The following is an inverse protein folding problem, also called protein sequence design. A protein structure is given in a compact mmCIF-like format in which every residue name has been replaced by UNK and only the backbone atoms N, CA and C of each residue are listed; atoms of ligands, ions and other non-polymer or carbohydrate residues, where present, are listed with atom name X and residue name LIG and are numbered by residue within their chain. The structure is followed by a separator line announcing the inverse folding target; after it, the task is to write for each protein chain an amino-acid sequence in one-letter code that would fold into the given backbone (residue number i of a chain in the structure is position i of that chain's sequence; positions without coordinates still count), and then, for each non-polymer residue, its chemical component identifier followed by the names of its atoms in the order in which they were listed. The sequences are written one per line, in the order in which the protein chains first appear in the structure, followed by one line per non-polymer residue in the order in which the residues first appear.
data_IF_925894891933
#
_entry.id   IF_925894891933
#
_cell.length_a   1.000
_cell.length_b   1.000
_cell.length_c   1.000
_cell.angle_alpha   90.00
_cell.angle_beta   90.00
_cell.angle_gamma   90.00
#
_symmetry.space_group_name_H-M   'P 1'
#
loop_
_entity.id
_entity.type
_entity.pdbx_description
1 polymer ?
#
# COMPACT_ATOMS: atom_id res chain seq x y z
N UNK A 1 -32.38 -27.87 37.00
CA UNK A 1 -31.70 -27.11 36.07
C UNK A 1 -32.64 -25.73 35.81
N UNK A 2 -32.23 -24.59 36.26
CA UNK A 2 -32.50 -23.33 35.89
C UNK A 2 -32.47 -22.70 34.64
N UNK A 3 -33.17 -22.67 33.36
CA UNK A 3 -32.91 -22.04 31.70
C UNK A 3 -33.18 -20.81 31.93
N UNK A 4 -32.10 -19.82 32.82
CA UNK A 4 -32.17 -18.40 32.46
C UNK A 4 -31.87 -18.22 31.07
N UNK A 5 -33.56 -17.13 30.71
CA UNK A 5 -33.76 -16.50 29.81
C UNK A 5 -32.86 -15.47 29.01
N UNK A 6 -32.66 -15.71 28.06
CA UNK A 6 -31.59 -15.14 26.73
C UNK A 6 -31.39 -13.86 26.65
N UNK A 7 -30.82 -12.59 27.59
CA UNK A 7 -30.66 -11.68 27.52
C UNK A 7 -31.15 -10.97 26.43
N UNK A 8 -31.88 -9.68 26.52
CA UNK A 8 -32.63 -8.75 25.31
C UNK A 8 -32.54 -7.69 25.48
N UNK A 9 -31.50 -7.47 26.27
CA UNK A 9 -31.06 -5.63 26.07
C UNK A 9 -30.65 -5.69 25.34
N UNK A 10 -30.99 -4.30 24.50
CA UNK A 10 -30.33 -3.76 23.80
C UNK A 10 -30.98 -4.42 21.96
N UNK A 11 -31.73 -5.59 22.18
CA UNK A 11 -32.03 -6.75 20.50
C UNK A 11 -33.59 -5.23 20.26
N UNK A 12 -33.97 -4.68 20.19
CA UNK A 12 -35.11 -4.13 19.69
C UNK A 12 -35.05 -4.05 18.12
N UNK A 13 -36.26 -4.80 17.50
CA UNK A 13 -36.51 -4.53 16.33
C UNK A 13 -36.87 -2.94 15.68
N UNK A 14 -36.55 -1.83 16.64
CA UNK A 14 -36.94 -0.54 16.41
C UNK A 14 -35.95 0.63 15.58
N UNK A 15 -34.53 -0.46 15.28
CA UNK A 15 -34.17 0.55 14.26
C UNK A 15 -34.63 0.84 13.25
N UNK A 16 -34.70 1.87 12.43
CA UNK A 16 -35.14 2.26 11.21
C UNK A 16 -34.54 1.77 10.11
N UNK A 17 -35.14 0.36 9.79
CA UNK A 17 -34.83 -0.27 7.87
C UNK A 17 -34.33 0.89 6.88
N UNK A 18 -33.40 1.00 6.34
CA UNK A 18 -33.63 2.46 5.39
C UNK A 18 -34.47 1.38 4.03
N UNK A 19 -35.21 2.35 3.34
CA UNK A 19 -36.56 1.47 2.73
C UNK A 19 -35.19 0.78 1.89
N UNK A 20 -35.86 -0.24 1.43
CA UNK A 20 -35.03 -1.21 0.18
C UNK A 20 -35.28 -0.17 -1.51
N UNK A 21 -36.29 0.44 -1.30
CA UNK A 21 -36.14 1.14 -2.43
C UNK A 21 -34.79 2.29 -2.60
N UNK A 22 -34.68 2.95 -1.30
CA UNK A 22 -33.56 3.77 -1.64
C UNK A 22 -31.52 3.29 -1.56
N UNK A 23 -31.72 2.14 -0.69
CA UNK A 23 -30.99 1.05 -1.04
C UNK A 23 -30.43 0.72 -2.29
N UNK A 24 -31.43 0.60 -3.07
CA UNK A 24 -31.20 0.01 -4.55
C UNK A 24 -30.89 0.85 -5.39
N UNK A 25 -31.50 2.23 -5.41
CA UNK A 25 -30.80 3.35 -6.19
C UNK A 25 -29.32 3.93 -5.59
N UNK A 26 -29.12 3.46 -4.37
CA UNK A 26 -27.34 3.74 -3.71
C UNK A 26 -26.84 3.09 -5.05
N UNK A 27 -27.21 1.51 -4.84
CA UNK A 27 -26.30 0.27 -5.55
C UNK A 27 -26.65 1.06 -7.02
N UNK A 28 -27.24 1.34 -7.67
CA UNK A 28 -27.51 1.46 -9.07
C UNK A 28 -26.59 2.55 -9.44
N UNK A 29 -26.80 3.67 -8.56
CA UNK A 29 -25.44 4.61 -8.65
C UNK A 29 -24.20 4.51 -8.84
N UNK A 30 -23.77 3.52 -7.91
CA UNK A 30 -22.87 3.11 -7.12
C UNK A 30 -21.88 2.16 -8.13
N UNK A 31 -22.54 1.49 -9.00
CA UNK A 31 -22.85 0.72 -10.25
C UNK A 31 -22.41 1.15 -11.58
N UNK A 32 -22.69 2.72 -11.54
CA UNK A 32 -22.20 3.43 -12.84
C UNK A 32 -20.96 3.76 -12.41
N UNK A 33 -20.47 3.93 -11.72
CA UNK A 33 -19.13 4.85 -11.56
C UNK A 33 -18.55 3.95 -12.02
N UNK A 34 -17.52 4.25 -12.96
CA UNK A 34 -15.92 3.86 -13.52
C UNK A 34 -15.21 3.13 -12.38
N UNK A 35 -14.91 1.46 -12.01
CA UNK A 35 -14.07 1.46 -11.21
C UNK A 35 -12.77 1.12 -11.76
N UNK A 36 -11.50 1.07 -11.02
CA UNK A 36 -10.47 1.43 -11.62
C UNK A 36 -9.69 -0.24 -10.36
N UNK A 37 -9.13 -0.48 -11.67
CA UNK A 37 -8.53 -2.06 -11.41
C UNK A 37 -7.02 -1.78 -10.79
N UNK A 38 -7.07 -2.31 -9.52
CA UNK A 38 -5.69 -2.21 -8.61
C UNK A 38 -5.22 -3.12 -9.14
N UNK A 39 -4.26 -3.63 -10.30
CA UNK A 39 -3.71 -4.30 -11.11
C UNK A 39 -2.82 -4.91 -9.72
N UNK A 40 -2.09 -4.32 -8.93
CA UNK A 40 -1.32 -4.03 -7.80
C UNK A 40 -1.58 -4.71 -6.34
N UNK A 41 -3.08 -4.49 -5.85
CA UNK A 41 -3.04 -4.63 -4.31
C UNK A 41 -3.56 -6.12 -4.22
N UNK A 42 -2.76 -6.41 -3.11
CA UNK A 42 -3.23 -7.98 -2.73
C UNK A 42 -4.80 -8.17 -2.26
N UNK A 43 -5.61 -7.14 -2.18
CA UNK A 43 -6.68 -6.99 -0.98
C UNK A 43 -7.71 -6.82 -2.21
N UNK A 44 -9.01 -7.07 -2.17
CA UNK A 44 -10.66 -7.37 -3.18
C UNK A 44 -10.90 -5.75 -2.56
N UNK A 45 -10.09 -4.78 -2.89
CA UNK A 45 -11.01 -3.41 -2.81
C UNK A 45 -10.92 -2.92 -4.22
N UNK A 46 -11.99 -2.04 -4.59
CA UNK A 46 -12.22 -2.09 -5.15
C UNK A 46 -12.06 -0.05 -5.21
N UNK A 47 -11.60 0.34 -6.83
CA UNK A 47 -11.15 1.74 -6.28
C UNK A 47 -11.93 2.39 -7.86
N UNK A 48 -11.82 3.73 -7.02
CA UNK A 48 -12.64 4.98 -8.23
C UNK A 48 -11.35 5.85 -8.17
N UNK A 49 -11.67 6.61 -9.14
CA UNK A 49 -10.98 7.94 -9.46
C UNK A 49 -10.39 8.98 -8.77
N UNK A 50 -9.68 9.31 -8.33
CA UNK A 50 -9.47 10.14 -7.09
C UNK A 50 -9.94 11.69 -7.15
N UNK A 51 -10.77 12.00 -8.10
CA UNK A 51 -11.18 13.39 -8.71
C UNK A 51 -12.40 14.63 -7.93
N UNK A 52 -13.07 12.84 -7.16
CA UNK A 52 -14.48 13.01 -6.51
C UNK A 52 -14.28 12.74 -4.95
N UNK A 53 -14.69 12.82 -4.21
CA UNK A 53 -15.13 12.67 -2.25
C UNK A 53 -16.21 11.74 -2.49
N UNK A 54 -16.54 11.40 -1.31
CA UNK A 54 -17.65 10.53 -1.25
C UNK A 54 -18.70 11.60 -1.33
N UNK A 55 -18.61 12.58 -0.64
CA UNK A 55 -19.51 13.48 -0.36
C UNK A 55 -19.75 14.35 -2.34
N UNK A 56 -19.04 14.12 -2.73
CA UNK A 56 -19.42 14.91 -3.87
C UNK A 56 -19.93 13.71 -4.95
N UNK A 57 -19.56 13.02 -4.38
CA UNK A 57 -20.57 11.67 -5.41
C UNK A 57 -21.89 11.25 -4.62
N UNK A 58 -22.17 11.58 -2.75
CA UNK A 58 -23.59 11.93 -2.56
C UNK A 58 -24.20 12.89 -3.22
N UNK A 59 -23.27 14.04 -3.64
CA UNK A 59 -24.30 15.32 -4.38
C UNK A 59 -24.71 14.93 -5.38
N UNK A 60 -24.28 14.02 -6.61
CA UNK A 60 -24.41 13.39 -7.76
C UNK A 60 -25.84 12.89 -7.74
N UNK A 61 -25.47 11.58 -6.95
CA UNK A 61 -26.73 11.13 -6.43
C UNK A 61 -28.21 11.96 -6.11
N UNK A 62 -27.67 12.66 -5.03
CA UNK A 62 -28.78 13.23 -4.81
C UNK A 62 -29.42 14.33 -6.00
N UNK A 63 -29.07 14.95 -6.94
CA UNK A 63 -29.09 15.62 -7.92
C UNK A 63 -29.82 14.74 -8.68
N UNK A 64 -29.50 13.55 -9.04
CA UNK A 64 -29.42 12.31 -10.13
C UNK A 64 -31.14 11.87 -9.32
N UNK A 65 -31.28 11.75 -8.33
CA UNK A 65 -32.54 11.34 -7.75
C UNK A 65 -33.93 12.60 -7.69
N UNK A 66 -33.45 13.94 -7.43
CA UNK A 66 -34.26 14.86 -7.74
C UNK A 66 -34.65 15.11 -9.03
N UNK A 67 -33.55 14.80 -9.83
CA UNK A 67 -34.30 15.10 -11.22
C UNK A 67 -35.12 14.29 -12.26
N UNK A 68 -34.80 12.86 -10.99
CA UNK A 68 -36.07 11.80 -11.46
C UNK A 68 -37.28 11.94 -10.36
N UNK A 69 -37.39 12.78 -9.54
CA UNK A 69 -38.36 13.06 -8.74
C UNK A 69 -38.36 11.35 -7.91
N UNK A 70 -37.60 10.88 -7.47
CA UNK A 70 -37.20 9.35 -6.75
C UNK A 70 -36.61 9.86 -5.18
N UNK A 71 -36.89 9.30 -4.21
CA UNK A 71 -36.68 9.46 -2.83
C UNK A 71 -35.19 9.00 -3.01
N UNK A 72 -34.42 9.95 -1.96
CA UNK A 72 -32.73 9.26 -1.72
C UNK A 72 -32.47 9.62 -0.55
N UNK A 73 -31.19 8.37 -0.32
CA UNK A 73 -30.87 8.45 0.88
C UNK A 73 -29.76 9.25 1.42
N UNK A 74 -29.84 9.31 2.84
CA UNK A 74 -28.71 10.44 4.01
C UNK A 74 -27.27 10.31 3.34
N UNK A 75 -26.57 10.82 3.64
CA UNK A 75 -25.10 10.58 3.32
C UNK A 75 -24.52 9.59 4.53
N UNK A 76 -24.72 9.44 5.56
CA UNK A 76 -24.61 7.95 6.27
C UNK A 76 -24.58 6.76 5.68
N UNK A 77 -26.02 6.68 5.34
CA UNK A 77 -26.15 5.45 4.48
C UNK A 77 -25.36 5.12 3.04
N UNK A 78 -25.51 6.74 2.41
CA UNK A 78 -24.81 6.51 1.40
C UNK A 78 -23.48 5.78 1.95
N UNK A 79 -22.51 6.45 2.38
CA UNK A 79 -21.22 6.48 3.08
C UNK A 79 -21.14 4.58 3.29
N UNK A 80 -22.34 4.39 4.32
CA UNK A 80 -21.94 2.70 5.00
C UNK A 80 -22.16 1.69 3.69
N UNK A 81 -22.99 1.64 2.73
CA UNK A 81 -23.05 1.10 1.46
C UNK A 81 -21.64 1.44 0.87
N UNK A 82 -21.31 2.59 0.52
CA UNK A 82 -19.75 2.58 -0.28
C UNK A 82 -18.70 1.87 0.86
N UNK A 83 -18.38 1.22 1.79
CA UNK A 83 -17.60 1.15 2.65
C UNK A 83 -17.96 -0.44 3.04
N UNK A 84 -19.09 -0.92 2.95
CA UNK A 84 -19.12 -1.76 3.86
C UNK A 84 -20.20 -3.12 2.65
N UNK A 85 -20.94 -2.66 1.68
CA UNK A 85 -21.05 -3.68 0.58
C UNK A 85 -20.56 -3.26 -0.43
N UNK A 86 -19.92 -2.55 -0.96
CA UNK A 86 -18.98 -2.24 -2.00
C UNK A 86 -17.71 -2.41 -1.72
N UNK A 87 -17.11 -2.41 -0.58
CA UNK A 87 -15.47 -1.99 0.15
C UNK A 87 -14.99 -1.20 -1.19
N UNK A 88 -15.41 0.17 -1.39
CA UNK A 88 -14.79 1.27 -2.35
C UNK A 88 -13.94 2.36 -1.63
N UNK A 89 -12.96 2.61 -2.06
CA UNK A 89 -11.82 3.77 -1.80
C UNK A 89 -11.41 4.31 -2.53
N UNK A 90 -10.81 6.02 -2.77
CA UNK A 90 -10.35 6.62 -3.80
C UNK A 90 -9.24 5.61 -3.89
N UNK A 91 -8.43 5.72 -5.28
CA UNK A 91 -7.21 5.28 -5.92
C UNK A 91 -6.47 6.12 -5.56
N UNK A 92 -5.59 5.79 -4.70
CA UNK A 92 -3.94 6.97 -4.08
C UNK A 92 -2.74 6.12 -5.39
N UNK A 93 -2.17 6.47 -6.06
CA UNK A 93 -1.32 6.20 -6.56
C UNK A 93 -0.48 5.95 -5.42
N UNK A 94 0.47 4.47 -5.21
CA UNK A 94 1.19 4.52 -4.28
C UNK A 94 2.75 5.52 -4.97
N UNK A 95 3.37 6.05 -3.75
CA UNK A 95 4.71 6.61 -3.91
C UNK A 95 5.53 6.09 -5.36
N UNK A 96 5.80 4.76 -5.24
CA UNK A 96 6.75 4.14 -5.89
C UNK A 96 6.15 3.24 -7.01
N UNK A 97 5.94 3.93 -8.49
CA UNK A 97 5.95 3.67 -9.64
C UNK A 97 6.54 3.04 -10.36
N UNK A 98 6.60 1.90 -11.18
CA UNK A 98 7.99 1.28 -11.74
C UNK A 98 7.84 2.39 -12.98
N UNK A 99 9.33 3.01 -13.29
CA UNK A 99 9.17 3.72 -14.34
C UNK A 99 9.37 2.88 -15.88
N UNK A 100 9.49 2.13 -16.38
CA UNK A 100 9.36 0.65 -16.96
C UNK A 100 7.65 0.75 -17.39
N UNK A 101 7.14 0.06 -15.97
CA UNK A 101 5.74 0.23 -16.48
C UNK A 101 4.87 1.35 -16.19
N UNK A 102 5.28 2.57 -15.97
CA UNK A 102 4.59 3.82 -16.14
C UNK A 102 5.04 3.99 -17.87
N UNK A 103 6.06 4.35 -17.96
CA UNK A 103 6.51 4.89 -19.72
C UNK A 103 5.83 3.84 -20.79
N UNK A 104 5.76 2.54 -20.42
CA UNK A 104 4.95 1.57 -21.21
C UNK A 104 3.46 1.83 -21.28
N UNK A 105 2.33 2.16 -19.87
CA UNK A 105 1.20 2.60 -20.03
C UNK A 105 0.92 3.87 -20.92
N UNK A 106 1.89 4.84 -20.59
CA UNK A 106 1.48 6.22 -21.25
C UNK A 106 1.90 6.04 -22.36
N UNK A 107 2.59 5.62 -23.00
CA UNK A 107 3.00 5.36 -24.63
C UNK A 107 2.42 5.05 -25.66
N UNK A 108 2.11 5.56 -26.78
CA UNK A 108 1.70 5.43 -28.16
C UNK A 108 1.06 4.36 -28.51
N UNK A 109 -0.13 3.76 -29.05
CA UNK A 109 0.01 2.29 -29.51
C UNK A 109 0.98 1.59 -30.69
N UNK A 110 1.41 2.44 -31.10
CA UNK A 110 2.87 2.41 -31.84
C UNK A 110 3.97 1.82 -30.76
N UNK A 111 4.54 3.01 -30.21
CA UNK A 111 5.66 2.62 -28.96
C UNK A 111 4.81 1.62 -28.45
N UNK A 112 3.98 1.50 -27.86
CA UNK A 112 3.19 -0.20 -27.31
C UNK A 112 4.29 -1.16 -28.28
N UNK A 113 4.00 -1.27 -29.34
CA UNK A 113 4.40 -2.35 -29.99
C UNK A 113 6.01 -2.61 -29.47
N UNK A 114 6.85 -1.28 -29.65
CA UNK A 114 8.40 -1.53 -29.93
C UNK A 114 8.09 -2.02 -28.58
N UNK A 115 7.82 -1.62 -26.99
CA UNK A 115 8.23 -1.72 -25.99
C UNK A 115 8.09 -3.26 -25.44
N UNK A 116 6.62 -3.89 -26.28
CA UNK A 116 6.55 -4.63 -25.63
C UNK A 116 7.17 -6.29 -25.78
N UNK A 117 8.07 -6.23 -26.36
CA UNK A 117 9.09 -7.27 -26.18
C UNK A 117 9.74 -7.15 -24.42
N UNK A 118 10.01 -5.72 -24.45
CA UNK A 118 11.00 -5.37 -22.84
C UNK A 118 10.06 -5.22 -22.03
N UNK A 119 8.85 -5.16 -22.50
CA UNK A 119 8.07 -5.02 -21.21
C UNK A 119 7.50 -6.42 -20.52
N UNK A 120 7.13 -7.34 -21.66
CA UNK A 120 7.19 -8.91 -20.98
C UNK A 120 8.08 -8.96 -20.69
N UNK A 121 9.00 -9.15 -21.19
CA UNK A 121 10.48 -9.77 -20.10
C UNK A 121 10.62 -8.90 -18.75
N UNK A 122 10.61 -7.70 -18.50
CA UNK A 122 10.36 -7.24 -17.38
C UNK A 122 8.94 -8.18 -16.68
N UNK A 123 8.53 -8.23 -16.79
CA UNK A 123 7.08 -8.69 -16.10
C UNK A 123 7.29 -10.09 -15.97
N UNK A 124 8.38 -11.07 -17.02
CA UNK A 124 9.28 -12.40 -16.43
C UNK A 124 9.50 -12.05 -15.55
N UNK A 125 11.05 -11.23 -15.47
CA UNK A 125 11.86 -11.03 -14.36
C UNK A 125 11.19 -10.99 -12.92
N UNK A 126 10.48 -9.72 -13.00
CA UNK A 126 9.61 -9.56 -11.66
C UNK A 126 8.86 -10.94 -11.31
N UNK A 127 8.36 -11.42 -11.90
CA UNK A 127 7.93 -13.07 -11.33
C UNK A 127 8.66 -13.85 -11.22
N UNK A 128 9.78 -13.80 -11.53
CA UNK A 128 10.81 -15.10 -11.08
C UNK A 128 11.54 -15.04 -10.37
N UNK A 129 11.51 -13.41 -10.05
CA UNK A 129 12.49 -12.53 -8.83
C UNK A 129 11.60 -13.01 -7.80
N UNK A 130 9.99 -12.79 -7.54
CA UNK A 130 9.12 -12.96 -6.67
C UNK A 130 9.12 -14.75 -6.45
N UNK A 131 9.13 -14.95 -6.81
CA UNK A 131 9.09 -16.42 -6.85
C UNK A 131 10.43 -17.17 -6.60
N UNK A 132 11.47 -17.11 -6.87
CA UNK A 132 12.61 -17.44 -5.77
C UNK A 132 12.61 -16.80 -4.58
N UNK A 133 12.64 -15.28 -4.56
CA UNK A 133 11.85 -15.35 -2.81
C UNK A 133 10.73 -15.61 -2.14
N UNK A 134 9.86 -16.25 -2.41
CA UNK A 134 9.05 -17.23 -2.18
C UNK A 134 9.38 -18.46 -2.00
N UNK A 135 9.78 -19.03 -2.70
CA UNK A 135 10.47 -20.33 -2.27
C UNK A 135 12.19 -20.06 -1.53
N UNK A 136 12.64 -19.71 -1.50
CA UNK A 136 13.75 -19.02 -0.44
C UNK A 136 12.96 -18.96 1.14
N UNK A 137 11.98 -18.39 1.03
CA UNK A 137 11.22 -18.35 2.51
C UNK A 137 10.65 -19.50 3.12
N UNK A 138 10.42 -20.11 2.13
CA UNK A 138 9.87 -21.53 2.27
C UNK A 138 10.94 -22.68 2.61
N UNK A 139 11.90 -22.74 1.98
CA UNK A 139 13.04 -23.37 1.98
C UNK A 139 13.79 -22.87 2.38
N UNK A 140 13.70 -22.91 3.75
CA UNK A 140 14.91 -22.37 4.71
C UNK A 140 15.34 -23.64 5.38
N UNK A 141 16.47 -24.01 5.35
CA UNK A 141 17.12 -25.06 6.65
C UNK A 141 17.45 -24.22 7.76
N UNK A 142 17.24 -24.84 9.20
CA UNK A 142 17.98 -24.09 10.16
C UNK A 142 19.12 -23.45 10.29
N UNK A 143 19.53 -23.86 9.54
CA UNK A 143 21.14 -23.43 9.39
C UNK A 143 21.57 -22.41 8.11
N UNK A 144 20.07 -21.73 7.87
CA UNK A 144 19.85 -20.46 6.34
C UNK A 144 19.33 -19.58 7.09
N UNK A 145 20.11 -17.99 6.38
CA UNK A 145 19.54 -16.87 6.99
C UNK A 145 19.32 -16.34 5.71
N UNK A 146 17.80 -15.85 5.60
CA UNK A 146 17.76 -14.85 4.20
C UNK A 146 17.02 -13.81 4.89
N UNK A 147 17.75 -12.60 4.19
CA UNK A 147 17.67 -11.55 4.55
C UNK A 147 17.82 -10.65 3.06
N UNK A 148 16.86 -9.15 3.62
CA UNK A 148 16.15 -8.66 2.53
C UNK A 148 17.14 -7.25 2.63
N UNK A 149 17.64 -6.41 1.78
CA UNK A 149 18.13 -5.63 2.56
C UNK A 149 17.80 -3.96 1.20
N UNK A 150 17.51 -3.13 1.47
CA UNK A 150 17.30 -1.86 0.76
C UNK A 150 17.90 -0.58 1.23
N UNK A 151 18.10 0.38 0.48
CA UNK A 151 18.81 1.79 0.62
C UNK A 151 17.33 3.06 0.77
N UNK A 152 17.52 3.12 1.60
CA UNK A 152 16.42 3.90 1.67
C UNK A 152 17.15 5.47 0.88
N UNK A 153 15.53 6.05 0.45
CA UNK A 153 15.51 7.83 -0.23
C UNK A 153 16.76 8.52 0.39
N UNK A 154 17.65 9.20 -0.11
CA UNK A 154 18.33 10.25 0.71
C UNK A 154 17.26 10.91 1.60
N UNK A 155 17.62 10.83 2.88
CA UNK A 155 16.98 11.83 4.07
C UNK A 155 17.57 13.25 4.22
N UNK A 156 17.38 14.59 3.38
CA UNK A 156 17.80 15.67 4.00
C UNK A 156 17.18 16.31 5.27
N UNK A 157 18.36 15.91 6.25
CA UNK A 157 18.57 16.95 7.15
C UNK A 157 19.42 18.23 7.67
N UNK A 158 18.89 19.01 8.29
CA UNK A 158 17.88 18.86 8.86
C UNK A 158 16.45 19.57 8.48
N UNK A 159 15.31 18.74 8.18
CA UNK A 159 14.24 19.04 7.80
C UNK A 159 12.95 19.76 8.98
N UNK A 160 12.16 20.94 8.13
CA UNK A 160 11.35 21.12 8.93
C UNK A 160 10.45 22.17 7.74
N UNK A 161 8.97 22.90 8.42
CA UNK A 161 8.50 23.40 7.41
C UNK A 161 8.08 25.03 7.81
N UNK A 162 9.16 25.40 7.94
CA UNK A 162 9.79 26.87 8.38
C UNK A 162 10.59 27.41 7.30
N UNK A 163 10.07 28.57 6.54
CA UNK A 163 10.73 29.34 5.50
C UNK A 163 12.30 29.51 5.73
N UNK A 164 12.78 29.44 7.06
CA UNK A 164 14.41 29.40 7.46
C UNK A 164 15.07 28.43 7.32
N UNK A 165 14.47 26.76 7.08
CA UNK A 165 14.65 25.68 6.23
C UNK A 165 15.42 25.66 5.01
N UNK A 166 14.91 27.12 4.00
CA UNK A 166 15.04 27.53 2.92
C UNK A 166 16.81 27.96 2.33
N UNK A 167 17.00 28.43 4.06
CA UNK A 167 18.58 29.17 3.29
C UNK A 167 19.24 28.58 4.05
N UNK A 168 19.21 27.29 4.90
CA UNK A 168 20.19 26.21 5.92
C UNK A 168 20.81 24.93 4.83
N UNK A 169 21.88 25.45 4.85
CA UNK A 169 22.95 23.84 4.11
C UNK A 169 21.96 22.60 4.37
N UNK A 170 21.65 21.73 3.46
CA UNK A 170 20.65 20.55 4.08
C UNK A 170 21.78 19.75 4.11
N UNK A 171 22.08 18.66 5.20
CA UNK A 171 23.01 17.25 5.24
C UNK A 171 21.95 16.24 4.57
N UNK A 172 22.49 15.09 3.81
CA UNK A 172 22.30 13.87 3.05
C UNK A 172 22.66 13.07 3.76
N UNK A 173 21.45 11.94 4.37
CA UNK A 173 21.39 11.55 5.42
C UNK A 173 20.96 9.76 4.66
N UNK A 174 22.01 8.66 4.63
CA UNK A 174 21.39 7.45 4.56
C UNK A 174 21.23 6.68 5.25
N UNK A 175 20.23 5.26 5.44
CA UNK A 175 19.95 4.47 6.00
C UNK A 175 19.53 3.37 5.35
N UNK A 176 20.81 2.41 5.22
CA UNK A 176 20.83 1.57 4.91
C UNK A 176 20.01 0.29 5.93
N UNK A 177 19.35 -0.42 5.04
CA UNK A 177 18.33 -1.27 6.51
C UNK A 177 18.55 -2.51 5.89
N UNK A 178 18.71 -3.61 6.61
CA UNK A 178 18.43 -5.31 6.50
C UNK A 178 17.83 -5.79 7.35
N UNK A 179 16.48 -6.81 6.48
CA UNK A 179 15.92 -7.15 7.13
C UNK A 179 15.62 -8.99 7.15
N UNK A 180 16.23 -9.35 8.02
CA UNK A 180 15.69 -11.02 8.33
C UNK A 180 14.35 -11.39 8.08
N UNK A 181 14.06 -12.38 7.55
CA UNK A 181 12.43 -12.76 7.23
C UNK A 181 12.18 -13.41 8.73
N UNK A 182 13.32 -14.51 8.74
CA UNK A 182 12.85 -15.37 9.71
C UNK A 182 12.52 -14.65 11.10
N UNK A 183 14.07 -14.20 11.35
CA UNK A 183 13.74 -13.25 13.06
C UNK A 183 12.88 -12.48 13.17
N UNK A 184 12.57 -11.90 12.19
CA UNK A 184 11.92 -10.53 11.32
C UNK A 184 13.06 -9.09 12.60
N UNK A 185 13.81 -9.44 12.47
CA UNK A 185 14.91 -8.21 13.15
C UNK A 185 15.46 -7.57 11.91
N UNK A 186 15.46 -6.14 12.21
CA UNK A 186 16.10 -5.40 11.30
C UNK A 186 17.45 -4.50 12.13
N UNK A 187 18.16 -4.46 11.54
CA UNK A 187 19.45 -4.00 11.35
C UNK A 187 19.76 -2.69 10.71
N UNK A 188 19.56 -1.48 10.74
CA UNK A 188 19.24 0.01 10.09
C UNK A 188 21.26 0.45 10.53
N UNK A 189 21.59 0.84 9.15
CA UNK A 189 22.77 1.44 9.22
C UNK A 189 23.02 3.14 8.81
N UNK A 190 22.99 4.07 9.91
CA UNK A 190 22.09 5.42 9.19
C UNK A 190 24.51 6.24 9.15
N UNK A 191 24.25 6.76 8.38
CA UNK A 191 25.34 7.99 8.30
C UNK A 191 24.87 8.95 7.14
N UNK A 192 25.79 9.97 7.47
CA UNK A 192 25.74 11.28 6.31
C UNK A 192 26.75 11.59 5.77
N UNK A 193 26.41 12.13 4.24
CA UNK A 193 27.24 12.68 3.37
C UNK A 193 28.90 13.05 3.74
N UNK A 194 28.79 13.90 5.15
CA UNK A 194 30.10 13.88 5.52
C UNK A 194 30.72 12.59 5.77
N UNK A 195 30.48 11.50 6.15
CA UNK A 195 31.20 10.10 6.85
C UNK A 195 31.47 9.58 5.47
N UNK A 196 30.42 9.23 4.79
CA UNK A 196 30.63 8.27 3.32
C UNK A 196 29.43 8.69 2.53
N UNK A 197 29.84 7.59 1.12
CA UNK A 197 29.06 8.08 0.29
C UNK A 197 28.01 7.50 0.54
N UNK A 198 26.98 7.15 -0.89
CA UNK A 198 25.96 5.94 -1.16
C UNK A 198 26.46 5.10 -2.03
N UNK A 199 27.48 4.58 -2.47
CA UNK A 199 28.16 3.40 -3.36
C UNK A 199 27.86 2.00 -3.04
N UNK A 200 28.48 1.35 -4.01
CA UNK A 200 28.43 -0.31 -3.63
C UNK A 200 29.81 -0.63 -2.18
N UNK A 201 30.47 0.13 -1.87
CA UNK A 201 31.95 0.13 -1.07
C UNK A 201 31.11 0.62 0.21
N UNK A 202 30.36 1.04 0.71
CA UNK A 202 29.76 1.77 1.78
C UNK A 202 28.62 0.84 2.09
N UNK A 203 27.87 0.39 0.80
CA UNK A 203 26.83 -0.75 1.32
C UNK A 203 27.42 -2.45 1.32
N UNK A 204 28.41 -2.43 0.77
CA UNK A 204 29.54 -3.70 1.11
C UNK A 204 30.15 -4.19 2.42
N UNK A 205 30.29 -2.42 3.00
CA UNK A 205 30.61 -2.55 4.51
C UNK A 205 29.64 -2.76 5.16
N UNK A 206 28.69 -2.55 5.00
CA UNK A 206 27.34 -2.07 5.98
C UNK A 206 26.78 -4.11 6.05
N UNK A 207 26.85 -4.49 4.93
CA UNK A 207 26.79 -6.09 4.71
C UNK A 207 27.89 -6.96 5.63
N UNK A 208 29.12 -6.37 5.19
CA UNK A 208 30.31 -7.22 6.14
C UNK A 208 29.84 -6.96 7.54
N UNK A 209 29.82 -5.76 8.20
CA UNK A 209 29.07 -5.64 9.52
C UNK A 209 28.07 -5.77 9.62
N UNK A 210 27.01 -6.24 9.26
CA UNK A 210 25.90 -7.75 9.60
C UNK A 210 26.66 -8.83 9.49
N UNK A 211 26.80 -9.13 8.53
CA UNK A 211 27.68 -11.04 9.02
C UNK A 211 28.67 -11.24 9.59
N UNK A 212 29.50 -10.12 10.34
CA UNK A 212 30.20 -10.20 11.34
C UNK A 212 29.43 -10.02 12.60
N UNK A 213 28.32 -9.47 12.57
CA UNK A 213 27.52 -9.34 13.80
C UNK A 213 26.82 -10.59 14.04
N UNK A 214 26.89 -11.63 12.94
CA UNK A 214 25.57 -12.46 13.42
C UNK A 214 26.68 -13.74 13.65
N UNK A 215 27.96 -13.84 13.18
CA UNK A 215 28.78 -14.77 13.82
C UNK A 215 29.08 -14.38 15.37
N UNK A 216 29.62 -13.05 15.86
CA UNK A 216 29.52 -12.72 17.21
C UNK A 216 28.03 -13.35 18.06
N UNK A 217 27.14 -13.41 17.45
CA UNK A 217 25.66 -13.79 17.94
C UNK A 217 25.84 -15.17 18.13
N UNK A 218 25.64 -15.34 17.01
CA UNK A 218 26.01 -17.47 16.86
C UNK A 218 27.47 -17.90 18.17
N UNK A 219 28.16 -17.48 18.36
CA UNK A 219 29.76 -17.78 19.46
C UNK A 219 29.31 -17.61 20.46
N UNK A 220 28.05 -16.61 21.05
CA UNK A 220 27.79 -16.01 22.42
C UNK A 220 26.49 -17.62 22.60
N UNK A 221 26.86 -18.89 23.36
CA UNK A 221 25.98 -19.70 24.33
C UNK A 221 24.71 -18.86 25.06
N UNK A 222 23.61 -19.59 24.23
CA UNK A 222 22.63 -19.02 25.38
C UNK A 222 22.22 -19.58 26.37
N UNK A 223 23.03 -18.48 27.68
CA UNK A 223 22.70 -18.91 29.18
C UNK A 223 21.70 -19.68 29.47
#
# INVERSE_FOLDING_TARGET
MAILKQDRRGKHENHAHLDPLVKNSIRKHLDSIPKVDSQYCRAKRTYIEGGKTVADLHIDYVAECKSKGLPFGNYLAYYNIFCTEYNMAFFKPKKDQCETCTNYTNATEEDKQIMKHDYELHLKEKQLARDQKDEDKNYTPDNCIVSVFDLQAAMPCPKGDTSTFYYLSKLNCYNFTIYDIKTKDVNCYVWHEGEAKRGAIEIGTCVLKYIKNLEETAKKPQN
#
